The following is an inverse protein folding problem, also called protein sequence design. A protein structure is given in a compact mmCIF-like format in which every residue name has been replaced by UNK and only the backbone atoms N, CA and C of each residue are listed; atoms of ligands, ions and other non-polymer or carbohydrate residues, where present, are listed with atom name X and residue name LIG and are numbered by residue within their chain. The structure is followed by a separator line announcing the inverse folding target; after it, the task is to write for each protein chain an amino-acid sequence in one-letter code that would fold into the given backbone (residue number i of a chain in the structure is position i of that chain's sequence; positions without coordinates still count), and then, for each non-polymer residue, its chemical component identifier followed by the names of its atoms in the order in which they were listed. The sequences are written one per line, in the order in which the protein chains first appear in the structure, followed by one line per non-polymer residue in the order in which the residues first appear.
data_IF_783879692454
#
_entry.id   IF_783879692454
#
_cell.length_a   1.000
_cell.length_b   1.000
_cell.length_c   1.000
_cell.angle_alpha   90.00
_cell.angle_beta   90.00
_cell.angle_gamma   90.00
#
_symmetry.space_group_name_H-M   'P 1'
#
loop_
_entity.id
_entity.type
_entity.pdbx_description
1 polymer ?
#
# COMPACT_ATOMS: atom_id res chain seq x y z
N UNK A 1 16.38 -24.48 -8.00
CA UNK A 1 14.90 -24.32 -8.80
C UNK A 1 13.95 -22.98 -8.54
N UNK A 2 13.74 -22.45 -9.61
CA UNK A 2 13.29 -20.94 -9.20
C UNK A 2 11.79 -21.51 -9.21
N UNK A 3 11.26 -21.23 -8.25
CA UNK A 3 9.15 -20.85 -7.69
C UNK A 3 8.45 -20.05 -8.68
N UNK A 4 7.72 -20.01 -9.75
CA UNK A 4 6.76 -19.26 -10.59
C UNK A 4 5.87 -19.22 -9.68
N UNK A 5 5.76 -17.67 -9.03
CA UNK A 5 4.06 -17.32 -8.78
C UNK A 5 3.41 -16.79 -10.04
N UNK A 6 2.06 -17.39 -10.31
CA UNK A 6 1.23 -16.65 -11.23
C UNK A 6 -0.20 -16.33 -10.54
N UNK A 7 -0.88 -14.95 -10.47
CA UNK A 7 -1.86 -14.24 -10.54
C UNK A 7 -3.03 -14.54 -11.28
N UNK A 8 -4.21 -15.79 -11.20
CA UNK A 8 -4.82 -15.81 -11.79
C UNK A 8 -5.90 -14.91 -11.69
N UNK A 9 -6.51 -13.70 -12.98
CA UNK A 9 -7.54 -12.38 -12.59
C UNK A 9 -8.94 -12.68 -12.19
N UNK A 10 -9.01 -13.83 -12.80
CA UNK A 10 -10.56 -14.45 -12.33
C UNK A 10 -10.66 -15.02 -11.17
N UNK A 11 -9.88 -15.02 -10.72
CA UNK A 11 -9.63 -16.03 -9.35
C UNK A 11 -9.24 -14.93 -8.01
N UNK A 12 -8.18 -13.92 -8.38
CA UNK A 12 -7.46 -13.08 -7.64
C UNK A 12 -8.99 -12.15 -6.39
N UNK A 13 -8.56 -12.33 -5.11
CA UNK A 13 -9.18 -11.14 -4.84
C UNK A 13 -8.53 -10.39 -3.81
N UNK A 14 -8.81 -9.13 -4.66
CA UNK A 14 -7.96 -7.54 -3.75
C UNK A 14 -9.15 -7.42 -2.60
N UNK A 15 -8.52 -6.95 -1.41
CA UNK A 15 -8.64 -6.05 -0.44
C UNK A 15 -8.24 -4.50 -0.40
N UNK A 16 -8.50 -3.83 -1.55
CA UNK A 16 -7.60 -2.81 -1.38
C UNK A 16 -7.63 -1.82 0.25
N UNK A 17 -7.03 -1.05 0.42
CA UNK A 17 -6.81 0.13 1.88
C UNK A 17 -8.35 0.88 1.73
N UNK A 18 -8.64 0.48 3.15
CA UNK A 18 -10.26 1.49 3.01
C UNK A 18 -9.87 2.78 2.98
N UNK A 19 -10.90 3.28 2.45
CA UNK A 19 -10.66 5.23 1.81
C UNK A 19 -10.39 6.03 3.13
N UNK A 20 -10.84 5.79 4.14
CA UNK A 20 -11.12 6.14 5.61
C UNK A 20 -9.64 6.36 6.30
N UNK A 21 -8.89 5.29 5.91
CA UNK A 21 -7.70 4.77 7.12
C UNK A 21 -6.82 5.50 5.64
N UNK A 22 -6.85 5.82 4.19
CA UNK A 22 -6.32 6.59 3.59
C UNK A 22 -5.99 7.92 3.72
N UNK A 23 -7.75 8.41 4.23
CA UNK A 23 -7.53 9.87 4.30
C UNK A 23 -7.17 10.17 5.76
N UNK A 24 -7.27 9.40 6.85
CA UNK A 24 -6.68 9.46 7.93
C UNK A 24 -5.36 9.72 7.86
N UNK A 25 -4.48 8.85 7.04
CA UNK A 25 -3.12 8.65 7.06
C UNK A 25 -2.61 9.83 6.23
N UNK A 26 -3.27 10.44 5.08
CA UNK A 26 -2.93 11.56 4.71
C UNK A 26 -3.65 13.20 5.55
N UNK A 27 -4.06 13.16 6.42
CA UNK A 27 -3.96 13.93 7.49
C UNK A 27 -3.14 14.21 8.60
N UNK A 28 -2.58 13.00 8.93
CA UNK A 28 -1.59 12.74 9.79
C UNK A 28 -0.38 12.54 9.65
N UNK A 29 -0.07 12.76 8.00
CA UNK A 29 1.03 13.39 7.41
C UNK A 29 0.97 13.86 6.16
N UNK A 30 0.83 15.16 6.29
CA UNK A 30 0.14 15.52 4.83
C UNK A 30 1.41 15.79 3.60
N UNK A 31 1.44 15.42 2.65
CA UNK A 31 2.33 15.25 1.54
C UNK A 31 3.13 14.09 1.37
N UNK A 32 3.35 13.76 2.34
CA UNK A 32 4.34 12.69 3.06
C UNK A 32 3.96 11.31 3.28
N UNK A 33 2.66 10.45 2.58
CA UNK A 33 2.05 9.67 2.33
C UNK A 33 1.44 9.05 1.20
N UNK A 34 1.11 8.06 0.75
CA UNK A 34 0.65 7.68 -0.63
C UNK A 34 -0.12 6.35 -0.59
N UNK A 35 -1.12 6.16 -1.32
CA UNK A 35 -1.14 4.73 -1.62
C UNK A 35 -0.29 3.73 -2.85
N UNK A 36 0.33 3.05 -2.56
CA UNK A 36 1.34 2.66 -3.65
C UNK A 36 1.08 2.17 -4.78
N UNK A 37 -0.65 1.85 -4.87
CA UNK A 37 -1.24 1.65 -6.11
C UNK A 37 -1.58 3.26 -6.86
N UNK A 38 -1.66 4.43 -6.21
CA UNK A 38 -1.45 5.65 -6.92
C UNK A 38 -0.57 6.05 -7.67
N UNK A 39 0.33 5.29 -7.49
CA UNK A 39 2.31 5.77 -7.64
C UNK A 39 2.32 5.21 -8.95
N UNK A 40 1.68 4.45 -9.45
CA UNK A 40 2.38 3.28 -11.04
C UNK A 40 0.84 3.55 -11.96
N UNK A 41 0.99 3.77 -13.06
CA UNK A 41 -0.06 3.50 -14.11
C UNK A 41 0.26 1.52 -14.95
N UNK A 42 -1.02 1.34 -15.16
CA UNK A 42 -1.50 -0.04 -15.61
C UNK A 42 -2.76 0.22 -16.56
N UNK A 43 -3.05 -0.64 -17.33
CA UNK A 43 -4.20 -1.58 -18.13
C UNK A 43 -5.16 -1.74 -17.29
N UNK A 44 -6.13 -1.30 -17.13
CA UNK A 44 -8.04 -1.58 -16.86
C UNK A 44 -7.90 -2.85 -16.68
N UNK A 45 -7.09 -3.85 -17.78
CA UNK A 45 -7.14 -5.45 -17.77
C UNK A 45 -6.32 -6.20 -16.68
N UNK A 46 -5.69 -5.52 -15.44
CA UNK A 46 -5.06 -6.31 -14.42
C UNK A 46 -5.32 -5.15 -13.40
N UNK A 47 -6.31 -4.73 -13.45
CA UNK A 47 -7.08 -3.76 -12.25
C UNK A 47 -6.74 -4.93 -10.95
N UNK A 48 -7.24 -5.98 -10.61
CA UNK A 48 -7.24 -6.85 -9.67
C UNK A 48 -6.36 -7.19 -8.88
N UNK A 49 -5.25 -7.34 -10.17
CA UNK A 49 -3.77 -8.17 -9.62
C UNK A 49 -3.30 -6.81 -9.22
N UNK A 50 -3.33 -5.79 -9.61
CA UNK A 50 -2.62 -4.33 -9.21
C UNK A 50 -2.83 -3.67 -7.76
N UNK A 51 -4.41 -3.87 -7.42
CA UNK A 51 -4.80 -3.87 -5.91
C UNK A 51 -4.39 -4.59 -5.37
N UNK A 52 -4.24 -6.13 -5.65
CA UNK A 52 -3.50 -7.50 -4.97
C UNK A 52 -2.43 -7.08 -4.01
N UNK A 53 -1.47 -6.51 -5.41
CA UNK A 53 0.08 -6.12 -5.38
C UNK A 53 -0.36 -4.93 -4.10
N UNK A 54 -0.25 -3.85 -4.63
CA UNK A 54 -0.05 -2.80 -4.33
C UNK A 54 -1.28 -1.53 -3.50
N UNK A 55 -2.42 -2.51 -3.40
CA UNK A 55 -3.50 -1.77 -2.55
C UNK A 55 -3.17 -1.82 -1.56
N UNK A 56 -2.32 -2.47 -1.10
CA UNK A 56 -2.42 -1.98 0.78
C UNK A 56 -1.33 -1.57 1.22
N UNK A 57 0.04 -1.19 0.83
CA UNK A 57 1.11 -0.51 0.92
C UNK A 57 0.93 0.76 0.83
N UNK A 58 1.04 2.06 1.90
CA UNK A 58 1.76 3.08 2.01
C UNK A 58 3.13 3.02 1.86
N UNK A 59 3.23 4.28 0.82
CA UNK A 59 4.49 5.12 0.48
C UNK A 59 4.87 6.25 1.60
N UNK A 60 6.04 6.07 2.27
CA UNK A 60 6.00 7.14 3.44
C UNK A 60 7.25 7.78 2.84
N UNK A 61 7.41 9.37 3.23
CA UNK A 61 8.72 9.95 2.76
C UNK A 61 9.50 9.32 3.63
N UNK A 62 9.41 9.23 4.63
CA UNK A 62 10.43 9.14 6.13
C UNK A 62 10.17 7.79 7.25
N UNK A 63 10.87 7.54 7.91
CA UNK A 63 10.97 6.38 8.85
C UNK A 63 10.41 6.98 10.09
N UNK A 64 10.18 8.62 10.41
CA UNK A 64 8.84 8.80 11.04
C UNK A 64 7.76 8.48 10.79
N UNK A 65 7.27 8.67 9.38
CA UNK A 65 6.12 8.96 8.88
C UNK A 65 5.51 7.58 8.86
N UNK A 66 6.35 6.82 8.40
CA UNK A 66 6.19 5.19 8.42
C UNK A 66 5.76 4.39 9.41
N UNK A 67 6.38 5.04 10.90
CA UNK A 67 6.32 4.49 12.22
C UNK A 67 5.35 5.01 12.46
N UNK A 68 4.66 6.41 12.71
CA UNK A 68 3.43 6.55 12.98
C UNK A 68 2.00 6.37 12.17
N UNK A 69 2.48 5.87 11.12
CA UNK A 69 0.98 5.62 10.35
C UNK A 69 1.07 3.88 10.40
N UNK A 70 1.93 3.08 10.41
CA UNK A 70 2.01 2.05 10.49
C UNK A 70 1.44 1.53 11.67
N UNK A 71 1.92 2.15 12.86
CA UNK A 71 1.24 1.55 14.16
C UNK A 71 -0.18 2.35 14.69
N UNK A 72 -0.17 3.61 14.16
CA UNK A 72 -1.83 3.71 14.14
C UNK A 72 -2.67 3.33 14.24
N UNK A 73 -3.87 3.14 15.45
CA UNK A 73 -4.68 2.11 15.74
C UNK A 73 -5.76 2.28 14.72
N UNK A 74 -5.96 3.55 13.94
CA UNK A 74 -6.72 3.93 12.79
C UNK A 74 -6.57 3.43 11.37
N UNK A 75 -5.22 2.49 11.42
CA UNK A 75 -5.03 2.74 10.52
C UNK A 75 -4.02 1.43 9.93
N UNK A 76 -3.22 0.64 11.06
CA UNK A 76 -2.55 -0.20 11.18
C UNK A 76 -2.15 -1.17 9.82
N UNK A 77 -1.56 -0.48 8.58
CA UNK A 77 -1.25 -0.59 7.47
C UNK A 77 0.19 -0.89 7.05
N UNK A 78 0.85 -1.43 6.63
CA UNK A 78 2.01 -1.88 5.96
C UNK A 78 2.20 -0.08 5.53
N UNK A 79 3.84 -0.10 6.03
CA UNK A 79 4.32 1.06 4.80
C UNK A 79 5.46 0.79 4.59
N UNK A 80 6.57 1.58 3.32
CA UNK A 80 7.30 1.42 3.08
C UNK A 80 8.04 2.65 3.12
N UNK A 81 9.14 2.99 3.51
CA UNK A 81 9.88 4.62 2.89
C UNK A 81 10.34 4.56 1.43
N UNK A 82 10.93 5.98 1.00
CA UNK A 82 11.53 6.27 0.00
C UNK A 82 12.72 5.55 0.09
N UNK A 83 13.40 5.47 1.41
CA UNK A 83 14.72 4.33 1.15
C UNK A 83 14.58 2.91 1.06
N UNK A 84 13.50 2.33 0.71
CA UNK A 84 13.36 1.13 0.98
C UNK A 84 12.87 0.45 2.39
N UNK A 85 12.89 0.88 3.83
CA UNK A 85 12.13 0.39 5.12
C UNK A 85 11.12 -0.16 4.94
N UNK A 86 10.88 -0.99 5.23
CA UNK A 86 9.72 -1.93 5.55
C UNK A 86 9.02 -1.90 6.65
N UNK A 87 7.82 -1.08 7.32
CA UNK A 87 7.19 -1.06 8.70
C UNK A 87 6.05 -2.28 8.49
N UNK A 88 5.81 -2.74 9.44
CA UNK A 88 4.29 -3.83 9.68
C UNK A 88 4.16 -3.51 10.70
N UNK A 89 2.61 -3.80 10.50
CA UNK A 89 1.81 -3.59 12.20
C UNK A 89 1.46 -4.48 13.12
#
# INVERSE_FOLDING_TARGET
MAVKHIIPLDKVISRPLNQNKLKLAKQLAPGKVELALNLIGYSDEVVKAMEFIFGNSLICDDAETAKKITFNPGIRTRSITLEGDIYDP
#
